data_IF_931366683483
#
_entry.id   IF_931366683483
#
_cell.length_a   1.000
_cell.length_b   1.000
_cell.length_c   1.000
_cell.angle_alpha   90.00
_cell.angle_beta   90.00
_cell.angle_gamma   90.00
#
_symmetry.space_group_name_H-M   'P 1'
#
loop_
_entity.id
_entity.type
_entity.pdbx_description
1 polymer ?
#
# COMPACT_ATOMS: atom_id res chain seq x y z
N UNK A 1 -12.23 6.75 -15.51
CA UNK A 1 -12.52 7.84 -14.65
C UNK A 1 -11.33 7.37 -13.02
N UNK A 2 -11.24 7.98 -12.78
CA UNK A 2 -9.97 7.63 -11.69
C UNK A 2 -10.71 7.87 -10.28
N UNK A 3 -10.36 6.82 -9.34
CA UNK A 3 -11.12 6.91 -7.79
C UNK A 3 -10.10 7.14 -7.12
N UNK A 4 -9.42 7.48 -6.28
CA UNK A 4 -8.71 7.38 -4.64
C UNK A 4 -9.15 7.36 -3.44
N UNK A 5 -8.42 6.91 -2.73
CA UNK A 5 -8.29 7.49 -0.96
C UNK A 5 -6.94 6.83 -0.89
N UNK A 6 -6.46 7.20 0.54
CA UNK A 6 -5.21 7.48 0.80
C UNK A 6 -5.60 6.82 2.42
N UNK A 7 -4.64 5.94 2.96
CA UNK A 7 -4.14 5.05 4.05
C UNK A 7 -3.22 5.20 4.68
N UNK A 8 -3.28 5.37 6.07
CA UNK A 8 -2.10 5.14 6.65
C UNK A 8 -1.69 4.34 7.85
N UNK A 9 -0.65 3.44 7.52
CA UNK A 9 0.03 2.38 8.60
C UNK A 9 0.88 2.82 9.35
N UNK A 10 1.53 2.34 10.22
CA UNK A 10 2.78 2.74 11.65
C UNK A 10 3.06 1.33 11.36
N UNK A 11 4.31 0.68 10.77
CA UNK A 11 5.61 -0.22 10.66
C UNK A 11 6.48 0.37 10.57
N UNK A 12 7.28 -0.84 11.21
CA UNK A 12 8.60 -1.20 11.60
C UNK A 12 9.59 -1.74 10.52
N UNK A 13 10.66 -1.66 10.40
CA UNK A 13 11.46 -2.33 9.37
C UNK A 13 13.34 -1.99 9.60
N UNK A 14 13.59 -2.96 9.27
CA UNK A 14 15.59 -2.62 8.78
C UNK A 14 15.71 -3.34 7.50
N UNK A 15 16.39 -2.99 7.01
CA UNK A 15 17.06 -3.35 5.78
C UNK A 15 18.40 -3.58 5.96
N UNK A 16 18.67 -5.13 5.85
CA UNK A 16 19.77 -5.76 6.22
C UNK A 16 21.20 -5.33 5.28
N UNK A 17 22.33 -5.15 5.81
CA UNK A 17 23.74 -4.78 5.56
C UNK A 17 23.24 -3.24 4.58
N UNK A 18 22.48 -2.49 5.03
CA UNK A 18 22.17 -1.22 4.76
C UNK A 18 22.96 -0.22 6.01
N UNK A 19 23.97 0.82 5.55
CA UNK A 19 24.51 0.84 6.48
C UNK A 19 23.53 2.21 7.70
N UNK A 20 22.90 2.93 7.41
CA UNK A 20 21.96 3.95 7.76
C UNK A 20 20.47 2.59 8.49
N UNK A 21 19.91 2.09 7.91
CA UNK A 21 18.90 1.56 7.62
C UNK A 21 18.85 -0.03 8.14
N UNK A 22 19.81 -0.61 8.34
CA UNK A 22 20.12 -2.04 8.34
C UNK A 22 19.13 -1.94 10.33
N UNK A 23 19.69 -1.15 10.89
CA UNK A 23 19.04 -0.52 12.65
C UNK A 23 17.41 -0.38 12.28
N UNK A 24 16.77 -1.84 13.57
CA UNK A 24 14.81 -1.70 13.05
C UNK A 24 14.66 0.10 13.43
N UNK A 25 13.73 0.44 12.72
CA UNK A 25 13.15 1.49 12.57
C UNK A 25 11.66 2.05 12.57
N UNK A 26 11.16 2.82 12.81
CA UNK A 26 9.96 2.52 12.13
C UNK A 26 9.26 4.30 11.34
N UNK A 27 7.76 3.66 10.62
CA UNK A 27 7.87 4.74 9.67
C UNK A 27 6.07 4.62 9.47
N UNK A 28 5.97 5.70 9.48
CA UNK A 28 4.27 6.05 8.59
C UNK A 28 4.24 5.68 7.57
N UNK A 29 3.72 4.60 7.01
CA UNK A 29 3.14 4.70 5.57
C UNK A 29 1.84 5.41 5.33
N UNK A 30 2.25 6.47 4.31
CA UNK A 30 1.10 6.26 3.49
C UNK A 30 0.89 5.92 1.78
N UNK A 31 -0.41 5.31 2.14
CA UNK A 31 -1.10 4.35 0.96
C UNK A 31 -2.10 5.24 0.27
N UNK A 32 -1.83 5.30 -1.30
CA UNK A 32 -2.34 5.81 -2.12
C UNK A 32 -2.59 4.64 -3.09
N UNK A 33 -4.11 4.65 -2.57
CA UNK A 33 -4.55 3.73 -3.43
C UNK A 33 -6.10 4.21 -5.21
N UNK A 34 -5.56 4.63 -6.09
CA UNK A 34 -6.22 4.63 -7.35
C UNK A 34 -7.08 3.65 -8.16
N UNK A 35 -8.33 3.10 -7.82
CA UNK A 35 -9.17 2.66 -9.18
C UNK A 35 -9.05 3.15 -10.64
N UNK A 36 -9.56 2.61 -11.45
CA UNK A 36 -9.91 3.11 -12.80
C UNK A 36 -11.10 2.45 -13.26
N UNK A 37 -12.11 3.15 -13.31
CA UNK A 37 -13.32 2.23 -13.53
C UNK A 37 -14.16 3.52 -14.67
N UNK A 38 -15.43 2.40 -14.75
CA UNK A 38 -16.54 3.91 -15.12
C UNK A 38 -17.76 3.62 -14.25
N UNK A 39 -17.83 5.00 -14.36
CA UNK A 39 -19.47 5.17 -13.23
C UNK A 39 -20.67 4.67 -13.44
N UNK A 40 -21.16 3.96 -12.61
CA UNK A 40 -22.61 2.83 -13.17
C UNK A 40 -23.55 4.15 -12.03
N UNK A 41 -24.73 4.96 -12.31
CA UNK A 41 -25.26 5.42 -11.44
C UNK A 41 -24.62 6.76 -10.54
N UNK A 42 -24.05 7.15 -10.95
CA UNK A 42 -23.02 7.91 -10.42
C UNK A 42 -22.04 7.77 -9.79
N UNK A 43 -21.38 6.94 -9.27
CA UNK A 43 -20.42 6.16 -8.61
C UNK A 43 -19.85 5.28 -9.80
N UNK A 44 -18.25 5.22 -9.23
CA UNK A 44 -17.62 3.62 -9.56
C UNK A 44 -17.56 2.68 -8.59
N UNK A 45 -17.60 3.09 -7.28
CA UNK A 45 -17.89 2.79 -6.33
C UNK A 45 -17.80 3.08 -5.18
N UNK A 46 -18.99 3.02 -3.92
CA UNK A 46 -18.77 3.57 -2.68
C UNK A 46 -17.76 4.08 -2.33
N UNK A 47 -17.01 4.88 -1.63
CA UNK A 47 -15.97 5.35 -1.04
C UNK A 47 -15.57 4.15 -0.15
N UNK A 48 -17.21 4.39 1.19
CA UNK A 48 -16.90 3.31 2.45
C UNK A 48 -16.38 1.49 1.99
N UNK A 49 -17.09 1.28 0.90
CA UNK A 49 -16.68 -0.38 0.14
C UNK A 49 -15.06 0.15 -0.34
N UNK A 50 -14.77 0.45 -1.07
CA UNK A 50 -13.46 0.94 -1.35
C UNK A 50 -12.59 0.80 -0.08
N UNK A 51 -12.86 2.01 0.94
CA UNK A 51 -11.57 1.51 2.38
C UNK A 51 -11.72 0.39 2.90
N UNK A 52 -13.08 -0.32 2.78
CA UNK A 52 -13.04 -1.09 3.40
C UNK A 52 -11.90 -2.66 3.02
N UNK A 53 -12.11 -2.62 1.78
CA UNK A 53 -11.12 -3.03 0.83
C UNK A 53 -9.99 -3.28 1.42
N UNK A 54 -9.35 -2.12 1.07
CA UNK A 54 -7.85 -1.43 1.18
C UNK A 54 -7.19 -1.72 2.74
N UNK A 55 -8.35 -1.57 3.76
CA UNK A 55 -7.99 -1.66 5.21
C UNK A 55 -7.81 -2.83 5.60
N UNK A 56 -8.67 -3.78 5.02
CA UNK A 56 -8.62 -5.45 5.12
C UNK A 56 -7.12 -6.10 5.09
N UNK A 57 -6.21 -5.39 3.68
CA UNK A 57 -5.25 -5.35 3.78
C UNK A 57 -4.24 -5.23 4.09
N UNK A 58 -4.34 -3.15 4.83
CA UNK A 58 -3.29 -2.94 5.90
C UNK A 58 -3.38 -3.57 7.29
N UNK A 59 -4.67 -3.76 7.45
CA UNK A 59 -4.31 -4.50 9.04
C UNK A 59 -3.93 -5.57 9.41
N UNK A 60 -3.37 -6.46 8.16
CA UNK A 60 -2.50 -7.34 8.19
C UNK A 60 -0.77 -7.39 8.16
N UNK A 61 -0.35 -5.72 8.44
CA UNK A 61 0.56 -5.17 8.12
C UNK A 61 0.94 -4.21 9.62
N UNK A 62 -0.21 -3.70 9.50
CA UNK A 62 -0.24 -2.22 10.99
C UNK A 62 0.42 -2.64 11.80
N UNK A 63 1.61 -1.50 12.51
CA UNK A 63 1.78 -2.16 13.99
C UNK A 63 2.95 -3.08 14.22
N UNK A 64 2.92 -3.67 12.90
CA UNK A 64 3.89 -4.40 12.77
C UNK A 64 5.41 -4.39 12.03
N UNK A 65 6.38 -5.40 12.10
CA UNK A 65 7.57 -5.29 10.83
C UNK A 65 7.73 -5.79 9.72
N UNK A 66 7.66 -5.04 8.60
CA UNK A 66 7.81 -5.63 7.39
C UNK A 66 8.67 -6.76 7.12
N UNK A 67 9.70 -7.11 7.83
CA UNK A 67 11.05 -7.86 7.90
C UNK A 67 10.04 -9.42 8.61
N UNK A 68 8.90 -9.30 9.34
CA UNK A 68 7.90 -10.43 8.90
C UNK A 68 7.51 -11.14 7.76
N UNK A 69 7.64 -10.12 6.84
CA UNK A 69 6.62 -10.63 5.37
C UNK A 69 8.18 -10.69 4.43
N UNK A 70 8.81 -9.98 4.15
CA UNK A 70 10.04 -9.79 3.24
C UNK A 70 11.30 -9.86 4.05
N UNK A 71 12.35 -10.43 3.45
CA UNK A 71 13.98 -10.65 4.07
C UNK A 71 14.46 -9.32 3.55
N UNK A 72 13.99 -8.70 2.46
CA UNK A 72 14.11 -7.09 2.33
C UNK A 72 13.49 -5.60 2.61
N UNK A 73 12.55 -5.19 3.01
CA UNK A 73 11.02 -4.37 3.09
C UNK A 73 11.90 -2.90 2.39
N UNK A 74 12.30 -3.12 1.61
CA UNK A 74 12.58 -1.68 1.16
C UNK A 74 11.10 -1.33 0.45
N UNK A 75 10.91 0.39 0.10
CA UNK A 75 9.70 0.98 0.04
C UNK A 75 8.81 0.46 -1.36
N UNK A 76 10.00 -0.29 -2.41
CA UNK A 76 9.91 -0.97 -3.51
C UNK A 76 9.16 -2.30 -3.12
N UNK A 77 10.22 -3.00 -2.30
CA UNK A 77 9.41 -4.24 -1.86
C UNK A 77 7.96 -4.54 -1.35
N UNK A 78 7.49 -3.27 -0.43
CA UNK A 78 6.42 -3.28 0.15
C UNK A 78 5.35 -2.99 -0.84
N UNK A 79 5.58 -2.07 -1.11
CA UNK A 79 5.10 -1.22 -2.47
C UNK A 79 4.31 -2.38 -3.44
N UNK A 80 5.03 -3.80 -3.24
CA UNK A 80 4.94 -4.77 -4.38
C UNK A 80 4.04 -5.89 -3.31
N UNK A 81 4.61 -6.23 -2.30
CA UNK A 81 3.70 -7.14 -1.59
C UNK A 81 2.36 -6.75 -1.00
N UNK A 82 1.95 -4.72 -0.69
CA UNK A 82 0.65 -4.71 -0.28
C UNK A 82 -0.42 -4.65 -1.96
N UNK A 83 0.62 -4.34 -3.13
CA UNK A 83 -0.24 -4.30 -4.72
C UNK A 83 -0.53 -5.84 -4.89
N UNK A 84 0.04 -7.08 -4.54
CA UNK A 84 -0.08 -8.09 -4.78
C UNK A 84 -1.32 -9.13 -3.93
N UNK A 85 -1.18 -8.32 -2.78
CA UNK A 85 -2.42 -8.23 -1.84
C UNK A 85 -3.76 -7.80 -2.38
N UNK A 86 -3.75 -6.38 -2.72
CA UNK A 86 -4.86 -5.56 -3.29
C UNK A 86 -5.50 -6.53 -4.61
N UNK A 87 -4.73 -6.80 -5.18
CA UNK A 87 -5.51 -7.01 -6.77
C UNK A 87 -6.17 -8.61 -6.62
N UNK A 88 -5.76 -9.03 -4.90
CA UNK A 88 -6.95 -10.51 -4.91
C UNK A 88 -8.13 -9.57 -4.23
N UNK A 89 -8.23 -8.22 -3.66
CA UNK A 89 -8.99 -7.98 -3.27
C UNK A 89 -10.31 -7.12 -4.43
N UNK A 90 -9.64 -6.36 -4.90
CA UNK A 90 -9.87 -5.35 -6.06
C UNK A 90 -10.59 -6.10 -7.47
N UNK A 91 -11.38 -5.84 -7.64
CA UNK A 91 -12.06 -6.14 -8.98
C UNK A 91 -11.57 -4.72 -10.38
N UNK A 92 -10.64 -4.17 -10.08
CA UNK A 92 -10.24 -3.10 -10.88
C UNK A 92 -8.58 -3.13 -10.88
N UNK A 93 -8.06 -2.97 -12.43
CA UNK A 93 -7.16 -2.22 -12.42
C UNK A 93 -6.77 -0.88 -11.43
N UNK A 94 -5.36 -0.57 -10.88
CA UNK A 94 -5.05 0.57 -9.74
C UNK A 94 -3.62 1.05 -9.97
N UNK A 95 -3.26 1.86 -9.44
CA UNK A 95 -1.85 2.29 -9.44
C UNK A 95 -1.39 2.78 -7.48
N UNK A 96 -1.08 1.67 -6.95
CA UNK A 96 -0.88 1.79 -5.22
C UNK A 96 1.04 3.05 -5.20
N UNK A 97 0.75 3.82 -4.57
CA UNK A 97 1.66 4.65 -4.13
C UNK A 97 2.17 4.30 -2.71
N UNK A 98 3.00 3.99 -2.18
CA UNK A 98 3.75 3.80 -0.65
C UNK A 98 4.47 4.47 -0.61
N UNK A 99 4.10 5.77 0.51
CA UNK A 99 5.46 6.34 0.85
C UNK A 99 5.94 6.29 2.14
N UNK A 100 7.55 6.26 1.87
CA UNK A 100 7.66 6.13 3.28
C UNK A 100 8.07 7.53 3.87
N UNK A 101 7.37 7.96 5.35
CA UNK A 101 7.36 8.82 5.49
C UNK A 101 6.91 10.29 4.83
N UNK A 102 7.69 11.05 4.44
CA UNK A 102 7.47 12.20 3.66
C UNK A 102 8.77 12.48 2.59
N UNK A 103 7.91 12.62 1.94
CA UNK A 103 8.70 12.85 0.15
C UNK A 103 9.01 11.77 -0.21
N UNK A 104 8.93 10.75 -0.13
CA UNK A 104 9.95 9.52 -0.46
C UNK A 104 9.01 8.33 -0.99
N UNK A 105 8.45 7.86 -2.15
CA UNK A 105 7.85 6.84 -2.30
C UNK A 105 8.29 6.03 -3.80
N UNK A 106 7.57 4.52 -3.40
CA UNK A 106 7.33 3.82 -4.61
C UNK A 106 5.81 3.91 -5.32
N UNK A 107 5.95 3.59 -6.35
CA UNK A 107 4.42 3.59 -7.05
C UNK A 107 4.49 2.43 -7.86
N UNK A 108 3.37 1.76 -8.34
CA UNK A 108 3.68 0.56 -8.94
C UNK A 108 1.73 0.41 -9.29
N UNK A 109 1.73 0.05 -10.94
CA UNK A 109 0.45 0.42 -11.77
C UNK A 109 0.09 -1.06 -12.17
N UNK A 110 -1.25 -1.81 -11.28
CA UNK A 110 -1.01 -3.15 -11.62
C UNK A 110 -3.02 -2.97 -11.89
N UNK A 111 -2.46 -4.47 -12.97
CA UNK A 111 -3.66 -4.33 -13.90
C UNK A 111 -4.23 -5.57 -14.01
N UNK A 112 -5.89 -5.11 -13.43
CA UNK A 112 -6.50 -6.67 -13.26
C UNK A 112 -7.31 -7.48 -14.87
#
# INVERSE_FOLDING_TARGET
>A
MKLGITEYIDCAHHLPGHTKCGQLHGHTYTIDVVIEGEKKGGMIVDFADLKTAVKNVLNEYDHRSFNEFLDYPSVENICELIGGKLITQLPYSFTIRVWEGHGKYAELNVTK
#
